data_IF_717787321852
#
_entry.id   IF_717787321852
#
_cell.length_a   1.000
_cell.length_b   1.000
_cell.length_c   1.000
_cell.angle_alpha   90.00
_cell.angle_beta   90.00
_cell.angle_gamma   90.00
#
_symmetry.space_group_name_H-M   'P 1'
#
loop_
_entity.id
_entity.type
_entity.pdbx_description
1 polymer ?
#
# COMPACT_ATOMS: atom_id res chain seq x y z
N UNK A 1 24.10 -45.66 -31.46
CA UNK A 1 23.21 -44.55 -30.22
C UNK A 1 22.70 -43.05 -30.31
N UNK A 2 21.78 -42.99 -30.42
CA UNK A 2 20.98 -41.80 -30.03
C UNK A 2 21.15 -40.81 -28.64
N UNK A 3 21.32 -40.11 -28.00
CA UNK A 3 21.28 -39.67 -26.78
C UNK A 3 20.12 -38.55 -26.66
N UNK A 4 19.23 -38.33 -25.87
CA UNK A 4 18.42 -37.56 -25.96
C UNK A 4 18.38 -36.47 -24.38
N UNK A 5 18.43 -35.16 -24.30
CA UNK A 5 18.41 -34.48 -22.82
C UNK A 5 17.60 -33.31 -22.94
N UNK A 6 17.06 -33.27 -21.67
CA UNK A 6 16.51 -31.91 -22.11
C UNK A 6 17.53 -30.66 -21.15
N UNK A 7 17.43 -29.07 -21.83
CA UNK A 7 18.33 -28.14 -21.23
C UNK A 7 17.58 -27.47 -20.77
N UNK A 8 17.20 -27.46 -19.18
CA UNK A 8 16.46 -26.58 -18.39
C UNK A 8 17.05 -25.35 -18.24
N UNK A 9 16.60 -23.84 -18.68
CA UNK A 9 16.68 -22.35 -19.20
C UNK A 9 16.44 -21.72 -17.76
N UNK A 10 17.15 -21.53 -16.47
CA UNK A 10 16.33 -20.60 -15.36
C UNK A 10 16.37 -19.21 -15.50
N UNK A 11 15.26 -18.52 -15.83
CA UNK A 11 15.39 -16.99 -15.89
C UNK A 11 15.26 -16.36 -14.56
N UNK A 12 16.24 -15.37 -14.29
CA UNK A 12 16.39 -14.94 -12.86
C UNK A 12 15.90 -13.65 -13.18
N UNK A 13 13.94 -13.71 -12.26
CA UNK A 13 13.63 -12.37 -12.12
C UNK A 13 14.07 -11.37 -10.87
N UNK A 14 14.66 -10.50 -11.15
CA UNK A 14 15.13 -9.23 -9.94
C UNK A 14 14.17 -8.29 -9.71
N UNK A 15 13.27 -8.59 -8.84
CA UNK A 15 12.27 -7.52 -8.46
C UNK A 15 12.50 -6.63 -7.09
N UNK A 16 12.32 -5.48 -7.27
CA UNK A 16 12.09 -4.78 -5.89
C UNK A 16 11.00 -5.42 -5.44
N UNK A 17 11.34 -5.48 -3.70
CA UNK A 17 9.80 -5.73 -3.11
C UNK A 17 9.83 -5.10 -2.08
N UNK A 18 8.49 -4.76 -1.78
CA UNK A 18 7.97 -3.74 -0.62
C UNK A 18 6.70 -4.36 0.33
N UNK A 19 6.92 -4.39 1.52
CA UNK A 19 5.39 -4.63 2.17
C UNK A 19 4.99 -3.47 2.77
N UNK A 20 3.78 -3.91 2.75
CA UNK A 20 3.15 -2.45 3.02
C UNK A 20 1.57 -2.73 3.52
N UNK A 21 0.68 -1.80 4.37
CA UNK A 21 -0.60 -2.28 4.68
C UNK A 21 -1.70 -1.73 3.50
N UNK A 22 -2.33 -2.58 3.40
CA UNK A 22 -4.12 -2.19 2.48
C UNK A 22 -4.32 -0.81 2.51
N UNK A 23 -4.26 0.30 1.54
CA UNK A 23 -5.24 1.41 2.06
C UNK A 23 -4.15 2.60 2.32
N UNK A 24 -2.63 1.67 2.62
CA UNK A 24 -1.87 3.17 3.33
C UNK A 24 -0.87 3.17 2.20
N UNK A 25 -0.07 4.09 2.47
CA UNK A 25 1.15 4.70 1.06
C UNK A 25 2.06 3.61 1.38
N UNK A 26 2.90 3.48 0.35
CA UNK A 26 3.79 2.85 0.15
C UNK A 26 4.80 3.86 -0.70
N UNK A 27 6.23 3.69 0.42
CA UNK A 27 7.24 5.16 0.05
C UNK A 27 8.25 4.08 -0.85
N UNK A 28 8.36 4.23 -2.01
CA UNK A 28 9.88 4.12 -2.26
C UNK A 28 11.43 4.59 -1.88
N UNK A 29 12.37 3.31 -2.19
CA UNK A 29 13.62 4.25 -1.77
C UNK A 29 14.65 4.03 -3.16
N UNK A 30 15.34 4.87 -3.11
CA UNK A 30 16.38 5.43 -3.98
C UNK A 30 17.78 4.10 -4.05
N UNK A 31 17.81 4.00 -3.24
CA UNK A 31 18.70 2.64 -2.89
C UNK A 31 18.44 0.98 -3.21
N UNK A 32 17.24 0.71 -3.73
CA UNK A 32 16.70 0.03 -3.66
C UNK A 32 16.75 -0.37 -5.52
N UNK A 33 16.53 0.66 -5.96
CA UNK A 33 16.54 0.88 -7.16
C UNK A 33 17.96 0.94 -7.79
N UNK A 34 19.55 1.54 -7.20
CA UNK A 34 20.37 1.03 -7.30
C UNK A 34 20.73 -0.37 -6.91
N UNK A 35 20.05 -0.86 -5.73
CA UNK A 35 20.78 -2.46 -5.83
C UNK A 35 20.22 -3.21 -6.74
N UNK A 36 18.73 -2.94 -7.25
CA UNK A 36 18.21 -3.77 -8.72
C UNK A 36 19.09 -3.10 -9.82
N UNK A 37 19.49 -1.98 -9.96
CA UNK A 37 20.83 -1.78 -11.10
C UNK A 37 21.52 -2.58 -11.40
N UNK A 38 22.88 -2.63 -9.97
CA UNK A 38 23.96 -3.22 -9.97
C UNK A 38 23.61 -4.76 -9.96
N UNK A 39 22.79 -5.18 -9.59
CA UNK A 39 22.75 -7.02 -9.62
C UNK A 39 21.93 -6.94 -11.26
N UNK A 40 21.32 -6.29 -12.09
CA UNK A 40 21.38 -6.62 -13.06
C UNK A 40 22.11 -6.74 -14.26
N UNK A 41 23.08 -5.25 -14.17
CA UNK A 41 24.26 -4.80 -15.07
C UNK A 41 25.41 -6.04 -14.22
N UNK A 42 25.38 -6.50 -13.27
CA UNK A 42 26.53 -7.31 -13.07
C UNK A 42 26.20 -8.70 -14.28
N UNK A 43 24.77 -9.20 -14.05
CA UNK A 43 23.96 -10.47 -14.37
C UNK A 43 24.26 -10.20 -15.78
N UNK A 44 24.75 -9.17 -16.37
CA UNK A 44 24.21 -9.21 -17.90
C UNK A 44 25.71 -8.74 -18.73
N UNK A 45 26.61 -8.80 -17.36
CA UNK A 45 28.10 -8.18 -17.97
C UNK A 45 28.87 -6.97 -18.00
N UNK A 46 27.55 -5.75 -17.97
CA UNK A 46 27.59 -4.64 -17.71
C UNK A 46 28.24 -3.75 -17.02
N UNK A 47 27.85 -4.79 -15.91
CA UNK A 47 29.53 -4.19 -14.61
C UNK A 47 29.95 -4.90 -13.82
N UNK A 48 31.26 -4.74 -13.66
CA UNK A 48 32.26 -5.57 -12.71
C UNK A 48 31.63 -5.72 -11.06
N UNK A 49 32.08 -6.99 -10.35
CA UNK A 49 31.88 -6.87 -9.57
C UNK A 49 32.85 -6.13 -8.51
N UNK A 50 33.94 -6.01 -9.39
CA UNK A 50 35.44 -5.41 -8.75
C UNK A 50 34.54 -4.11 -8.14
N UNK A 51 34.05 -3.51 -9.26
CA UNK A 51 33.68 -1.91 -9.03
C UNK A 51 34.37 -1.12 -10.01
N UNK A 52 35.45 -1.76 -11.01
CA UNK A 52 36.40 -1.51 -11.48
C UNK A 52 35.36 -1.46 -13.18
N UNK A 53 36.10 -1.06 -14.44
CA UNK A 53 35.57 -1.23 -15.85
C UNK A 53 34.99 -2.29 -15.82
N UNK A 54 33.66 -2.66 -16.97
CA UNK A 54 32.78 -1.92 -17.20
C UNK A 54 32.16 -1.52 -15.62
N UNK A 55 31.65 -0.06 -15.24
CA UNK A 55 30.28 0.01 -14.33
C UNK A 55 29.24 0.90 -14.70
N UNK A 56 28.04 1.03 -14.64
CA UNK A 56 27.29 1.70 -14.26
C UNK A 56 26.75 2.61 -13.19
N UNK A 57 25.99 3.63 -13.97
CA UNK A 57 25.59 4.93 -13.25
C UNK A 57 24.04 4.83 -13.64
N UNK A 58 23.42 4.98 -12.38
CA UNK A 58 21.61 5.58 -12.32
C UNK A 58 21.34 6.77 -12.83
N UNK A 59 20.42 6.46 -13.99
CA UNK A 59 20.56 8.09 -14.79
C UNK A 59 18.96 8.54 -14.19
N UNK A 60 17.68 7.46 -14.46
CA UNK A 60 16.25 7.71 -14.45
C UNK A 60 15.57 6.30 -14.72
N UNK A 61 14.14 6.73 -13.62
CA UNK A 61 13.33 5.53 -14.06
C UNK A 61 12.17 6.13 -14.74
N UNK A 62 11.80 5.04 -15.53
CA UNK A 62 10.14 5.26 -15.94
C UNK A 62 9.23 3.94 -16.08
N UNK A 63 8.22 5.05 -15.16
CA UNK A 63 7.28 3.76 -14.78
C UNK A 63 6.03 3.05 -16.02
N UNK A 64 5.80 2.00 -15.52
CA UNK A 64 3.96 1.77 -16.25
C UNK A 64 3.08 2.14 -15.69
N UNK A 65 2.58 2.73 -15.99
CA UNK A 65 0.98 2.94 -15.24
C UNK A 65 0.28 1.98 -15.34
N UNK A 66 0.19 1.91 -13.22
CA UNK A 66 -0.81 1.63 -12.89
C UNK A 66 -2.08 1.86 -13.05
N UNK A 67 -2.90 0.25 -13.53
CA UNK A 67 -4.29 0.06 -13.69
C UNK A 67 -5.36 1.42 -12.40
N UNK A 68 -6.77 1.43 -12.54
CA UNK A 68 -6.82 2.07 -11.26
C UNK A 68 -7.65 1.04 -10.26
N UNK A 69 -7.67 0.04 -10.48
CA UNK A 69 -8.09 -1.38 -9.49
C UNK A 69 -6.74 -1.45 -8.81
N UNK A 70 -5.14 -1.49 -9.47
CA UNK A 70 -3.85 -1.45 -8.21
C UNK A 70 -3.90 0.26 -7.49
N UNK A 71 -3.84 1.11 -8.05
CA UNK A 71 -3.84 2.07 -7.01
C UNK A 71 -3.29 3.60 -8.44
N UNK A 72 -2.07 4.32 -7.42
CA UNK A 72 -2.03 5.53 -8.02
C UNK A 72 -0.67 5.80 -7.45
N UNK A 73 0.69 5.99 -8.61
CA UNK A 73 1.77 6.62 -7.90
C UNK A 73 1.61 7.58 -8.54
N UNK A 74 2.47 8.28 -7.41
CA UNK A 74 3.02 9.97 -7.29
C UNK A 74 4.46 9.96 -7.07
N UNK A 75 4.87 11.09 -7.85
CA UNK A 75 6.42 11.43 -7.52
C UNK A 75 6.05 12.91 -7.59
N UNK A 76 6.78 13.66 -6.35
CA UNK A 76 6.87 14.85 -5.50
C UNK A 76 5.13 15.04 -5.38
N UNK A 77 4.70 14.35 -4.90
CA UNK A 77 3.06 14.65 -4.55
C UNK A 77 2.01 14.92 -5.60
N UNK A 78 2.31 14.95 -7.18
CA UNK A 78 1.77 14.37 -8.20
C UNK A 78 1.31 13.25 -8.73
N UNK A 79 0.54 13.31 -8.79
CA UNK A 79 -0.32 11.63 -9.32
C UNK A 79 -0.07 11.33 -10.61
N UNK A 80 0.21 10.21 -10.82
CA UNK A 80 0.57 9.40 -12.35
C UNK A 80 -0.41 9.75 -13.09
N UNK A 81 -0.46 10.12 -14.68
CA UNK A 81 -1.54 10.27 -14.94
C UNK A 81 -1.35 10.12 -16.66
N UNK A 82 -2.43 9.54 -17.07
CA UNK A 82 -2.61 9.07 -18.86
C UNK A 82 -2.69 10.13 -19.68
N UNK A 83 -2.71 11.51 -19.25
CA UNK A 83 -2.15 12.38 -20.17
C UNK A 83 -0.90 12.61 -20.20
N UNK A 84 -0.44 13.31 -21.31
CA UNK A 84 1.06 13.30 -21.78
C UNK A 84 0.97 14.79 -21.58
N UNK A 85 0.40 15.88 -20.76
CA UNK A 85 0.49 17.10 -20.54
C UNK A 85 1.77 17.11 -20.10
N UNK A 86 2.31 18.79 -20.39
CA UNK A 86 3.57 19.08 -19.73
C UNK A 86 3.93 19.08 -18.45
N UNK A 87 4.48 18.31 -17.32
CA UNK A 87 4.54 18.91 -16.11
C UNK A 87 3.97 18.22 -15.54
N UNK A 88 3.11 16.86 -15.98
CA UNK A 88 2.31 15.97 -15.33
C UNK A 88 3.25 14.71 -15.35
N UNK A 89 3.21 13.71 -14.11
CA UNK A 89 3.80 12.32 -13.94
C UNK A 89 3.15 11.62 -14.75
N UNK A 90 3.97 10.87 -15.65
CA UNK A 90 3.37 10.15 -16.89
C UNK A 90 3.79 9.03 -16.92
N UNK A 91 4.13 7.97 -17.88
CA UNK A 91 5.03 7.05 -17.93
C UNK A 91 6.52 7.41 -18.89
N UNK A 92 6.12 8.99 -19.32
CA UNK A 92 7.40 9.45 -20.03
C UNK A 92 8.51 10.25 -19.23
N UNK A 93 8.06 10.27 -17.70
CA UNK A 93 8.59 11.40 -17.00
C UNK A 93 9.77 10.28 -16.53
N UNK A 94 10.75 11.03 -16.73
CA UNK A 94 11.98 10.66 -15.68
C UNK A 94 12.37 10.61 -14.59
N UNK A 95 12.22 9.89 -13.85
CA UNK A 95 12.09 9.77 -12.06
C UNK A 95 13.73 9.54 -11.87
N UNK A 96 13.96 10.92 -11.26
CA UNK A 96 15.48 10.35 -11.00
C UNK A 96 15.55 10.57 -9.87
N UNK A 97 14.48 10.74 -8.73
CA UNK A 97 14.76 10.81 -7.32
C UNK A 97 13.27 9.67 -6.68
N UNK A 98 13.73 8.26 -6.34
CA UNK A 98 12.86 7.31 -6.30
C UNK A 98 12.21 7.78 -4.80
N UNK A 99 13.03 8.41 -3.59
CA UNK A 99 12.77 8.91 -2.33
C UNK A 99 11.71 9.78 -2.55
N UNK A 100 11.22 10.55 -3.87
CA UNK A 100 10.39 11.13 -4.24
C UNK A 100 8.95 10.47 -4.54
N UNK A 101 8.98 9.04 -4.84
CA UNK A 101 7.91 8.56 -5.37
C UNK A 101 6.81 7.69 -4.19
N UNK A 102 5.73 7.52 -4.39
CA UNK A 102 4.93 6.94 -3.47
C UNK A 102 4.20 5.97 -4.11
N UNK A 103 3.39 4.72 -3.83
CA UNK A 103 2.28 4.35 -4.49
C UNK A 103 0.93 3.97 -3.08
N UNK A 104 -0.02 4.82 -3.62
CA UNK A 104 -1.38 4.15 -3.00
C UNK A 104 -2.54 3.26 -3.53
N UNK A 105 -2.05 2.40 -2.58
CA UNK A 105 -3.17 1.49 -3.14
C UNK A 105 -4.86 2.16 -3.21
N UNK A 106 -5.36 1.47 -4.04
CA UNK A 106 -7.00 1.81 -4.31
C UNK A 106 -7.83 0.89 -3.46
N UNK A 107 -7.51 -0.21 -3.67
CA UNK A 107 -8.50 -1.00 -2.37
C UNK A 107 -8.00 -1.13 -1.47
N UNK A 108 -8.08 -0.58 -0.04
CA UNK A 108 -8.17 -0.38 1.12
C UNK A 108 -8.31 -1.68 2.79
N UNK A 109 -9.20 -2.60 1.39
CA UNK A 109 -9.37 -3.90 2.59
C UNK A 109 -9.03 -5.16 2.33
N UNK A 110 -7.89 -5.41 1.22
CA UNK A 110 -7.70 -6.29 1.00
C UNK A 110 -6.32 -6.63 0.68
N UNK A 111 -5.96 -7.74 1.31
CA UNK A 111 -4.60 -8.37 1.38
C UNK A 111 -4.18 -8.74 0.01
N UNK A 112 -3.31 -8.46 -1.03
CA UNK A 112 -3.07 -9.15 -2.16
C UNK A 112 -1.46 -8.14 -2.58
N UNK A 113 -0.72 -9.17 -3.67
CA UNK A 113 0.18 -8.88 -4.23
C UNK A 113 -0.27 -7.43 -5.27
N UNK A 114 0.76 -6.42 -5.89
CA UNK A 114 0.38 -5.30 -6.35
C UNK A 114 1.99 -5.62 -7.24
N UNK A 115 1.72 -6.04 -9.04
CA UNK A 115 3.42 -5.79 -9.33
C UNK A 115 3.07 -4.62 -10.77
N UNK A 116 4.21 -3.40 -10.65
CA UNK A 116 4.03 -2.18 -11.18
C UNK A 116 5.75 -2.73 -11.87
N UNK A 117 5.72 -2.74 -13.46
CA UNK A 117 6.35 -2.52 -14.38
C UNK A 117 7.03 -1.16 -14.53
N UNK A 118 8.73 -1.09 -14.17
CA UNK A 118 9.11 -0.02 -15.24
C UNK A 118 10.58 -0.30 -15.58
N UNK A 119 10.85 0.77 -16.30
CA UNK A 119 12.28 0.73 -17.18
C UNK A 119 13.30 1.17 -16.43
N UNK A 120 14.33 0.92 -15.81
CA UNK A 120 15.58 1.85 -15.34
C UNK A 120 16.50 2.09 -16.42
N UNK A 121 17.25 3.06 -16.55
CA UNK A 121 17.88 3.72 -17.29
C UNK A 121 19.07 3.85 -16.56
N UNK A 122 20.02 3.91 -17.24
CA UNK A 122 21.87 3.65 -16.89
C UNK A 122 22.44 4.27 -17.66
N UNK A 123 23.79 4.37 -17.58
CA UNK A 123 25.11 5.06 -18.28
C UNK A 123 26.22 3.91 -17.76
N UNK A 124 26.23 3.17 -19.18
CA UNK A 124 27.66 2.08 -18.52
C UNK A 124 28.48 2.59 -19.43
N UNK A 125 29.71 2.62 -18.54
CA UNK A 125 30.92 3.23 -18.72
C UNK A 125 32.02 1.79 -19.03
N UNK A 126 33.00 1.86 -20.18
CA UNK A 126 33.12 0.55 -20.79
C UNK A 126 34.92 0.72 -20.24
N UNK A 127 35.52 2.26 -20.10
CA UNK A 127 36.46 2.41 -19.94
C UNK A 127 36.59 3.95 -19.10
N UNK A 128 37.75 4.01 -18.39
CA UNK A 128 38.33 5.22 -17.77
C UNK A 128 37.68 6.85 -18.29
N UNK A 129 37.19 6.68 -19.67
CA UNK A 129 36.73 7.81 -20.15
C UNK A 129 35.22 8.20 -19.50
N UNK A 130 35.32 8.92 -19.20
CA UNK A 130 33.57 9.38 -18.64
C UNK A 130 32.77 10.09 -19.72
N UNK A 131 33.40 10.29 -21.12
CA UNK A 131 32.53 11.14 -21.85
C UNK A 131 32.30 10.28 -23.11
N UNK A 132 32.37 9.12 -23.16
CA UNK A 132 31.44 7.99 -24.00
C UNK A 132 31.10 7.05 -23.38
N UNK A 133 29.86 7.19 -22.01
CA UNK A 133 28.79 6.37 -21.66
C UNK A 133 28.24 6.18 -22.76
N UNK A 134 27.28 4.75 -22.87
CA UNK A 134 26.22 4.07 -22.97
C UNK A 134 24.88 4.35 -22.35
N UNK A 135 24.06 4.80 -22.71
CA UNK A 135 22.44 4.26 -22.12
C UNK A 135 22.15 3.42 -22.27
N UNK A 136 22.07 2.28 -21.13
CA UNK A 136 21.58 1.01 -20.99
C UNK A 136 20.17 0.57 -20.47
N UNK A 137 18.82 0.39 -21.08
CA UNK A 137 17.87 -0.12 -19.92
C UNK A 137 17.75 -1.31 -19.25
N UNK A 138 17.01 -1.44 -18.60
CA UNK A 138 16.78 -2.71 -17.30
C UNK A 138 15.51 -2.25 -17.10
N UNK A 139 14.72 -3.04 -17.71
CA UNK A 139 13.72 -3.58 -17.13
C UNK A 139 13.27 -4.27 -16.01
N UNK A 140 12.46 -3.89 -15.10
CA UNK A 140 11.93 -4.63 -13.76
C UNK A 140 10.91 -4.67 -13.42
N UNK A 141 10.05 -4.72 -11.86
CA UNK A 141 9.00 -4.34 -11.10
C UNK A 141 8.96 -4.62 -10.15
N UNK A 142 8.34 -3.22 -9.68
CA UNK A 142 8.07 -3.63 -7.95
C UNK A 142 7.01 -4.71 -7.99
N UNK A 143 7.56 -5.09 -6.50
CA UNK A 143 6.20 -5.99 -6.06
C UNK A 143 5.78 -5.63 -4.80
N UNK A 144 4.58 -4.90 -4.59
CA UNK A 144 4.06 -4.13 -3.39
C UNK A 144 3.17 -5.50 -2.72
N UNK A 145 3.50 -6.35 -1.56
CA UNK A 145 2.86 -7.06 -1.02
C UNK A 145 2.24 -6.39 0.01
N UNK A 146 1.03 -6.12 -0.10
CA UNK A 146 -0.33 -5.30 0.86
C UNK A 146 -0.61 -6.48 1.60
N UNK A 147 -0.36 -6.78 3.41
CA UNK A 147 -1.05 -7.19 4.07
C UNK A 147 -1.96 -6.33 4.67
N UNK A 148 -3.35 -6.64 5.47
CA UNK A 148 -4.38 -6.79 6.21
C UNK A 148 -3.81 -6.68 7.66
N UNK A 149 -3.95 -5.58 8.36
CA UNK A 149 -4.22 -5.37 9.78
C UNK A 149 -5.60 -5.24 10.16
N UNK A 150 -6.03 -5.82 11.12
CA UNK A 150 -7.45 -5.56 11.90
C UNK A 150 -7.39 -5.39 13.19
N UNK A 151 -8.29 -4.88 13.59
CA UNK A 151 -9.01 -4.59 15.14
C UNK A 151 -10.33 -6.01 14.92
N UNK A 152 -10.12 -7.11 15.92
CA UNK A 152 -10.60 -8.06 15.71
C UNK A 152 -11.90 -7.92 16.53
N UNK A 153 -13.36 -8.31 16.58
CA UNK A 153 -14.51 -8.61 16.98
C UNK A 153 -14.70 -9.79 16.64
N UNK A 154 -15.33 -10.49 17.45
CA UNK A 154 -16.24 -11.53 17.48
C UNK A 154 -17.60 -11.66 18.16
N UNK A 155 -18.46 -12.20 17.02
CA UNK A 155 -20.36 -12.09 17.66
C UNK A 155 -21.05 -12.79 17.11
N UNK A 156 -22.03 -13.59 17.82
CA UNK A 156 -22.67 -14.63 17.49
C UNK A 156 -23.91 -13.43 16.40
N UNK A 157 -24.47 -14.66 15.83
CA UNK A 157 -26.00 -14.28 15.07
C UNK A 157 -27.08 -12.99 15.59
N UNK A 158 -27.70 -12.39 14.84
CA UNK A 158 -28.53 -11.83 15.46
C UNK A 158 -27.97 -10.50 17.00
N UNK A 159 -26.53 -11.04 17.20
CA UNK A 159 -26.32 -10.20 18.46
C UNK A 159 -25.56 -9.03 17.93
N UNK A 160 -25.17 -8.22 19.01
CA UNK A 160 -23.98 -6.96 18.51
C UNK A 160 -22.79 -6.87 19.34
N UNK A 161 -21.93 -6.57 18.70
CA UNK A 161 -20.82 -6.25 19.35
C UNK A 161 -19.94 -4.52 19.24
N UNK A 162 -20.12 -4.16 20.53
CA UNK A 162 -19.63 -2.28 20.72
C UNK A 162 -17.98 -2.65 20.70
N UNK A 163 -17.65 -1.65 20.13
CA UNK A 163 -16.22 -1.36 19.89
C UNK A 163 -15.15 -0.41 20.86
N UNK A 164 -14.70 -1.17 21.38
CA UNK A 164 -13.31 -0.83 22.52
C UNK A 164 -12.53 0.82 21.77
N UNK A 165 -12.65 1.68 22.47
CA UNK A 165 -11.87 2.95 21.73
C UNK A 165 -10.41 2.64 22.35
N UNK A 166 -10.42 1.72 23.13
CA UNK A 166 -8.51 1.17 23.66
C UNK A 166 -7.97 0.28 22.57
N UNK A 167 -9.01 -0.49 21.49
CA UNK A 167 -8.47 -0.94 20.74
C UNK A 167 -8.28 -0.28 19.47
N UNK A 168 -8.75 0.52 19.21
CA UNK A 168 -8.50 1.52 18.22
C UNK A 168 -7.07 2.61 18.26
N UNK A 169 -6.93 2.64 20.12
CA UNK A 169 -5.79 3.60 20.40
C UNK A 169 -4.58 2.90 20.32
N UNK A 170 -4.51 1.13 20.63
CA UNK A 170 -4.04 0.09 20.38
C UNK A 170 -3.08 0.03 19.06
N UNK A 171 -4.02 -0.20 18.32
CA UNK A 171 -4.20 -0.40 16.50
C UNK A 171 -2.80 1.01 16.19
N UNK A 172 -2.86 2.10 16.32
CA UNK A 172 -3.04 3.39 16.31
C UNK A 172 -1.15 3.26 17.07
N UNK A 173 -0.63 2.76 18.08
CA UNK A 173 -0.20 2.84 18.80
C UNK A 173 1.34 1.53 18.46
N UNK A 174 0.72 0.38 18.60
CA UNK A 174 1.44 -0.64 18.23
C UNK A 174 1.80 -1.67 16.90
N UNK A 175 0.32 -1.17 16.01
CA UNK A 175 0.48 -1.59 14.64
C UNK A 175 0.91 -0.15 14.00
N UNK A 176 0.48 0.97 13.94
CA UNK A 176 0.79 1.54 13.44
C UNK A 176 2.51 2.61 13.87
N UNK A 177 3.00 2.45 14.71
CA UNK A 177 4.35 2.55 15.34
C UNK A 177 4.04 3.99 15.93
N UNK A 178 3.08 4.29 15.95
CA UNK A 178 3.02 6.44 16.36
C UNK A 178 2.95 5.80 18.13
N UNK A 179 3.83 7.19 18.00
CA UNK A 179 4.52 7.09 19.48
C UNK A 179 2.78 7.84 20.50
N UNK A 180 3.34 7.59 21.80
CA UNK A 180 2.31 8.00 23.25
C UNK A 180 2.18 9.37 23.07
N UNK A 181 2.83 9.77 22.06
CA UNK A 181 2.24 11.68 22.31
C UNK A 181 0.97 11.70 21.00
N UNK A 182 0.93 10.85 20.16
CA UNK A 182 -0.11 10.93 19.52
C UNK A 182 -1.20 9.94 20.08
N UNK A 183 -2.59 10.86 19.95
CA UNK A 183 -3.92 10.31 20.44
C UNK A 183 -4.75 10.49 18.66
N UNK A 184 -5.89 9.87 19.45
CA UNK A 184 -6.67 9.99 17.98
C UNK A 184 -8.08 11.08 18.42
N UNK A 185 -8.21 11.68 17.12
CA UNK A 185 -9.32 12.69 17.81
C UNK A 185 -10.54 12.06 17.15
N UNK A 186 -10.48 11.53 15.88
CA UNK A 186 -11.92 10.83 15.45
C UNK A 186 -11.99 9.65 14.70
N UNK A 187 -12.99 8.91 14.99
CA UNK A 187 -12.74 7.67 13.66
C UNK A 187 -13.74 7.99 12.69
N UNK A 188 -13.77 7.43 11.14
CA UNK A 188 -14.54 7.65 10.48
C UNK A 188 -14.73 5.76 9.89
N UNK A 189 -15.82 5.53 10.07
CA UNK A 189 -16.44 3.71 9.36
C UNK A 189 -17.07 4.01 7.93
N UNK A 190 -16.53 3.35 7.12
CA UNK A 190 -17.09 3.23 6.01
C UNK A 190 -18.86 1.99 5.54
N UNK A 191 -19.66 2.26 6.09
CA UNK A 191 -20.84 1.55 5.97
C UNK A 191 -21.57 1.22 4.87
N UNK A 192 -20.46 1.82 3.83
CA UNK A 192 -20.96 1.34 1.96
C UNK A 192 -20.76 -0.39 2.07
N UNK A 193 -19.43 -0.38 2.80
CA UNK A 193 -18.44 -1.75 2.53
C UNK A 193 -19.18 -2.92 3.55
N UNK A 194 -19.96 -2.28 4.73
CA UNK A 194 -21.03 -3.58 5.71
C UNK A 194 -22.05 -3.59 4.78
N UNK A 195 -22.46 -2.55 4.35
CA UNK A 195 -24.58 -3.08 3.44
C UNK A 195 -24.24 -3.75 2.59
N UNK A 196 -22.91 -3.75 1.82
CA UNK A 196 -23.28 -4.32 0.46
C UNK A 196 -22.99 -6.26 0.84
N UNK A 197 -22.93 -6.64 1.95
CA UNK A 197 -22.69 -8.19 1.93
C UNK A 197 -23.70 -8.78 2.69
N UNK A 198 -24.94 -7.61 3.04
CA UNK A 198 -25.99 -7.72 3.99
C UNK A 198 -25.44 -9.23 5.47
N UNK A 199 -24.52 -8.92 6.45
CA UNK A 199 -24.00 -10.24 6.88
C UNK A 199 -24.15 -9.08 8.40
N UNK A 200 -24.96 -8.01 8.22
CA UNK A 200 -24.68 -6.81 9.91
C UNK A 200 -24.85 -5.46 9.48
N UNK A 201 -24.69 -4.67 9.91
CA UNK A 201 -24.90 -2.90 10.38
C UNK A 201 -24.20 -2.54 11.58
N UNK A 202 -23.75 -1.07 10.83
CA UNK A 202 -23.05 -0.59 12.46
C UNK A 202 -24.08 0.55 12.69
N UNK A 203 -24.38 0.50 14.19
CA UNK A 203 -25.03 1.27 14.69
C UNK A 203 -24.52 2.52 15.82
N UNK A 204 -25.33 3.45 16.10
CA UNK A 204 -24.76 4.20 17.57
C UNK A 204 -25.96 3.73 18.51
N UNK A 205 -25.44 3.20 20.01
CA UNK A 205 -25.76 2.92 20.97
C UNK A 205 -26.00 4.74 21.89
N UNK A 206 -27.42 5.05 22.09
CA UNK A 206 -27.43 6.16 22.93
C UNK A 206 -28.45 5.33 24.37
N UNK A 207 -27.08 6.28 25.41
CA UNK A 207 -27.22 6.07 26.91
C UNK A 207 -27.60 4.79 26.88
N UNK A 208 -26.13 3.65 26.29
CA UNK A 208 -26.22 2.38 26.90
C UNK A 208 -27.56 1.67 26.51
N UNK A 209 -28.60 1.92 25.65
CA UNK A 209 -29.60 0.95 25.26
C UNK A 209 -30.45 0.76 24.86
N UNK A 210 -30.45 1.85 23.62
CA UNK A 210 -31.22 1.76 22.54
C UNK A 210 -30.26 2.33 21.42
N UNK A 211 -30.38 1.31 20.04
CA UNK A 211 -29.87 2.14 18.84
C UNK A 211 -30.29 3.30 18.52
N UNK A 212 -29.30 4.31 18.96
CA UNK A 212 -29.60 5.70 18.30
C UNK A 212 -29.86 6.01 16.66
N UNK A 213 -29.21 4.99 16.11
CA UNK A 213 -29.24 5.09 14.48
C UNK A 213 -27.99 4.44 13.32
N UNK A 214 -28.50 4.42 12.40
CA UNK A 214 -27.24 3.98 11.50
C UNK A 214 -26.23 4.66 11.31
N UNK A 215 -25.09 4.41 11.32
CA UNK A 215 -23.90 4.97 11.12
C UNK A 215 -23.72 5.14 9.56
N UNK A 216 -23.39 6.39 9.71
CA UNK A 216 -23.10 7.17 7.95
C UNK A 216 -21.52 7.47 7.79
N UNK A 217 -21.61 7.21 6.19
CA UNK A 217 -20.06 7.03 6.36
C UNK A 217 -19.28 8.54 6.68
N UNK A 218 -20.44 9.90 6.70
CA UNK A 218 -20.03 11.14 6.89
C UNK A 218 -19.81 11.23 8.70
N UNK A 219 -19.84 10.40 9.31
CA UNK A 219 -20.09 10.43 10.69
C UNK A 219 -18.48 10.30 11.53
N UNK A 220 -18.52 11.42 12.39
CA UNK A 220 -17.72 11.27 13.36
C UNK A 220 -17.64 10.81 14.46
N UNK A 221 -16.51 10.13 15.06
CA UNK A 221 -16.93 9.17 16.48
C UNK A 221 -15.94 9.47 17.03
N UNK A 222 -15.54 10.30 18.14
CA UNK A 222 -14.23 11.10 18.93
C UNK A 222 -13.72 9.88 20.28
N UNK A 223 -12.67 9.54 20.21
CA UNK A 223 -11.56 9.23 21.55
C UNK A 223 -12.08 10.24 22.67
N UNK A 224 -12.58 9.76 23.64
CA UNK A 224 -12.78 10.56 24.78
C UNK A 224 -13.72 11.60 24.80
N UNK A 225 -14.39 11.39 24.16
CA UNK A 225 -15.59 12.21 23.29
C UNK A 225 -16.37 12.95 24.68
N UNK A 226 -16.70 14.04 24.36
CA UNK A 226 -17.92 15.10 25.09
C UNK A 226 -19.04 15.07 25.16
N UNK A 227 -20.00 15.17 26.25
CA UNK A 227 -21.45 15.17 26.17
C UNK A 227 -22.34 15.98 25.14
N UNK A 228 -21.37 16.34 23.80
CA UNK A 228 -21.88 16.80 22.49
C UNK A 228 -21.41 16.09 21.23
N UNK A 229 -20.62 15.26 21.60
CA UNK A 229 -19.83 14.45 20.51
C UNK A 229 -20.69 12.94 20.94
N UNK A 230 -20.52 12.37 19.46
CA UNK A 230 -20.73 11.26 19.18
C UNK A 230 -19.26 10.50 19.63
N UNK A 231 -19.25 9.37 20.78
CA UNK A 231 -18.34 8.61 20.97
C UNK A 231 -18.02 7.06 20.30
N UNK A 232 -16.50 7.11 20.34
CA UNK A 232 -16.22 6.02 19.63
C UNK A 232 -16.76 4.53 20.01
N UNK A 233 -16.84 4.59 21.50
CA UNK A 233 -17.69 3.70 22.38
C UNK A 233 -18.75 3.05 22.03
N UNK A 234 -19.46 4.24 21.81
CA UNK A 234 -21.24 4.16 21.19
C UNK A 234 -21.54 3.70 19.61
N UNK A 235 -20.17 3.19 19.09
CA UNK A 235 -19.99 2.45 17.97
C UNK A 235 -20.39 0.95 18.41
N UNK A 236 -21.52 0.08 17.53
CA UNK A 236 -21.41 -0.87 17.15
C UNK A 236 -21.58 -2.13 16.22
N UNK A 237 -21.40 -2.76 15.97
CA UNK A 237 -21.95 -3.93 14.71
C UNK A 237 -22.87 -4.59 15.00
N UNK A 238 -24.23 -4.69 14.46
CA UNK A 238 -25.41 -5.72 14.43
C UNK A 238 -25.18 -6.81 13.65
N UNK A 239 -24.82 -7.99 14.03
CA UNK A 239 -24.52 -9.20 13.37
C UNK A 239 -26.21 -9.35 12.68
N UNK A 240 -26.52 -9.58 11.40
CA UNK A 240 -27.96 -9.99 10.99
C UNK A 240 -27.93 -11.43 11.29
N UNK A 241 -29.15 -11.21 11.52
CA UNK A 241 -29.98 -12.83 12.04
C UNK A 241 -29.80 -13.96 11.20
N UNK A 242 -29.91 -13.72 9.45
CA UNK A 242 -29.13 -14.36 8.71
C UNK A 242 -27.62 -14.90 8.07
N UNK A 243 -26.57 -13.88 9.11
CA UNK A 243 -25.29 -14.35 8.83
C UNK A 243 -24.67 -15.15 8.73
N UNK A 244 -24.04 -15.75 7.82
CA UNK A 244 -23.57 -17.03 7.55
C UNK A 244 -22.44 -17.18 8.75
N UNK A 245 -22.68 -18.87 9.45
CA UNK A 245 -21.72 -19.34 10.30
C UNK A 245 -20.21 -19.04 9.60
N UNK A 246 -18.88 -18.28 10.35
CA UNK A 246 -18.09 -18.11 10.33
C UNK A 246 -17.80 -17.39 9.20
N UNK A 247 -18.47 -16.47 8.57
CA UNK A 247 -18.21 -15.56 7.67
C UNK A 247 -17.49 -14.29 8.60
N UNK A 248 -16.40 -13.69 7.91
CA UNK A 248 -15.66 -12.36 8.49
C UNK A 248 -16.79 -11.62 7.54
N UNK A 249 -16.91 -10.45 8.53
CA UNK A 249 -17.19 -9.17 7.75
C UNK A 249 -16.32 -7.95 7.90
N UNK A 250 -15.89 -7.20 7.19
CA UNK A 250 -15.00 -6.45 7.16
C UNK A 250 -15.28 -4.90 7.01
N UNK A 251 -15.06 -4.09 8.20
CA UNK A 251 -15.65 -2.48 8.09
C UNK A 251 -14.43 -1.38 8.03
N UNK A 252 -14.13 -0.97 7.02
CA UNK A 252 -13.31 -0.25 6.95
C UNK A 252 -13.50 0.92 7.69
N UNK A 253 -11.88 1.97 8.40
CA UNK A 253 -12.02 2.94 9.40
C UNK A 253 -11.23 3.50 8.59
N UNK A 254 -11.25 4.93 9.10
CA UNK A 254 -9.74 5.56 9.05
C UNK A 254 -10.13 6.34 10.60
N UNK A 255 -8.25 6.28 11.06
CA UNK A 255 -8.24 6.92 11.98
C UNK A 255 -8.01 8.58 12.14
N UNK A 256 -8.06 9.55 12.30
CA UNK A 256 -7.35 11.18 12.41
C UNK A 256 -6.84 11.11 13.68
N UNK A 257 -5.79 10.99 13.91
CA UNK A 257 -4.88 11.20 14.87
C UNK A 257 -4.30 12.88 14.78
N UNK A 258 -4.13 13.07 16.31
CA UNK A 258 -3.77 14.45 16.96
C UNK A 258 -2.39 14.12 17.70
N UNK A 259 -1.36 14.85 17.21
CA UNK A 259 -0.10 15.23 18.19
C UNK A 259 -0.55 16.22 19.70
#
# INVERSE_FOLDING_TARGET
>A
RLYCGTISVYQKNYNINYNGVAGETVQFAQSDFNDFMNKVAEARGDASKSKSYPYVTFDYVSFSLPTTAQGTLYYGGTAMSTSNSSGAFNRNTKVTNLDSVTFVPNDKTTAKTITLNFTLYATRYSSSSTSHGTTVPYSGSVVVNLVREDIKYTVSQGDSVRFDESDFLSYLRSTKGYSSNYTIDYVTFDQSAVSAVNEGSLYTYYNGYNYGGSVKTTDRFYYNATASQNALSDVAFLASRYAKTGETVYIPFTIYARY
#
